data_IF_622459816566
#
_entry.id   IF_622459816566
#
_cell.length_a   1.000
_cell.length_b   1.000
_cell.length_c   1.000
_cell.angle_alpha   90.00
_cell.angle_beta   90.00
_cell.angle_gamma   90.00
#
_symmetry.space_group_name_H-M   'P 1'
#
loop_
_entity.id
_entity.type
_entity.pdbx_description
1 polymer ?
#
# COMPACT_ATOMS: atom_id res chain seq x y z
N UNK A 1 3.00 7.75 2.93
CA UNK A 1 4.24 6.67 3.54
C UNK A 1 5.73 6.39 2.34
N UNK A 2 6.83 6.58 3.25
CA UNK A 2 7.64 6.88 2.79
C UNK A 2 8.57 5.46 2.84
N UNK A 3 8.64 4.98 1.52
CA UNK A 3 9.53 3.28 1.28
C UNK A 3 8.51 1.99 1.92
N UNK A 4 8.74 0.85 1.74
CA UNK A 4 8.06 -0.22 2.20
C UNK A 4 8.44 -0.85 3.71
N UNK A 5 7.89 -0.63 4.48
CA UNK A 5 7.83 -0.98 5.94
C UNK A 5 8.07 -2.39 6.10
N UNK A 6 9.58 -3.45 5.05
CA UNK A 6 9.25 -5.16 5.94
C UNK A 6 9.54 -4.91 7.29
N UNK A 7 9.83 -6.25 7.40
CA UNK A 7 9.77 -6.58 9.19
C UNK A 7 11.28 -6.43 8.79
N UNK A 8 11.80 -7.01 10.15
CA UNK A 8 13.94 -7.31 10.17
C UNK A 8 14.04 -8.80 9.60
N UNK A 9 14.22 -9.42 8.25
CA UNK A 9 14.48 -10.80 7.63
C UNK A 9 15.84 -11.41 8.79
N UNK A 10 16.39 -10.76 9.67
CA UNK A 10 17.20 -11.11 10.70
C UNK A 10 16.88 -11.63 12.17
N UNK A 11 15.86 -11.80 12.37
CA UNK A 11 14.34 -12.19 13.29
C UNK A 11 14.69 -13.81 13.19
N UNK A 12 15.11 -14.66 14.18
CA UNK A 12 14.86 -15.85 14.23
C UNK A 12 13.43 -16.48 14.47
N UNK A 13 12.50 -15.89 14.91
CA UNK A 13 11.44 -16.04 14.66
C UNK A 13 10.59 -16.09 13.70
N UNK A 14 11.47 -15.20 12.53
CA UNK A 14 10.63 -14.85 11.25
C UNK A 14 11.23 -15.64 10.59
N UNK A 15 12.68 -16.16 10.61
CA UNK A 15 13.60 -16.92 9.39
C UNK A 15 12.96 -18.62 9.77
N UNK A 16 12.77 -19.22 10.93
CA UNK A 16 12.00 -19.85 11.36
C UNK A 16 10.91 -20.57 10.64
N UNK A 17 9.90 -19.51 10.79
CA UNK A 17 8.66 -19.38 10.16
C UNK A 17 8.97 -19.41 8.63
N UNK A 18 9.61 -18.77 8.15
CA UNK A 18 9.70 -18.65 6.40
C UNK A 18 10.07 -19.98 6.42
N UNK A 19 10.95 -20.67 7.31
CA UNK A 19 11.95 -22.10 6.52
C UNK A 19 10.37 -23.40 6.74
N UNK A 20 9.85 -23.21 8.09
CA UNK A 20 9.07 -24.20 7.96
C UNK A 20 7.76 -23.65 6.90
N UNK A 21 7.08 -22.56 6.64
CA UNK A 21 6.15 -22.41 5.41
C UNK A 21 6.83 -22.55 3.97
N UNK A 22 7.83 -22.60 3.55
CA UNK A 22 9.07 -23.08 2.11
C UNK A 22 8.92 -24.64 2.65
N UNK A 23 8.68 -24.94 4.04
CA UNK A 23 8.52 -26.80 3.81
C UNK A 23 7.33 -27.87 3.97
N UNK A 24 6.01 -26.92 4.30
CA UNK A 24 4.97 -27.36 4.23
C UNK A 24 3.71 -27.07 3.65
N UNK A 25 4.41 -25.62 2.65
CA UNK A 25 3.51 -24.83 1.92
C UNK A 25 3.92 -25.03 0.34
N UNK A 26 3.21 -25.67 -0.91
CA UNK A 26 3.75 -25.82 -2.24
C UNK A 26 4.14 -24.44 -2.27
N UNK A 27 5.34 -23.91 -3.30
CA UNK A 27 5.54 -22.94 -4.15
C UNK A 27 4.07 -22.55 -4.89
N UNK A 28 3.51 -21.11 -4.79
CA UNK A 28 2.33 -20.99 -5.85
C UNK A 28 3.29 -20.05 -6.76
N UNK A 29 3.32 -20.14 -8.22
CA UNK A 29 3.43 -19.60 -9.45
C UNK A 29 5.42 -19.15 -9.19
N UNK A 30 5.79 -20.37 -8.60
CA UNK A 30 7.26 -20.35 -8.63
C UNK A 30 7.85 -19.94 -6.83
N UNK A 31 6.86 -18.74 -6.34
CA UNK A 31 7.16 -17.81 -5.49
C UNK A 31 7.22 -18.64 -3.90
N UNK A 32 7.88 -18.65 -3.41
CA UNK A 32 7.88 -19.47 -2.11
C UNK A 32 6.95 -19.09 -0.89
N UNK A 33 6.23 -19.66 -0.34
CA UNK A 33 4.91 -18.91 0.79
C UNK A 33 5.82 -18.36 2.07
N UNK A 34 7.37 -18.25 2.14
CA UNK A 34 8.14 -17.57 3.43
C UNK A 34 8.40 -16.15 3.08
N UNK A 35 8.78 -15.98 1.34
CA UNK A 35 9.16 -14.69 0.37
C UNK A 35 7.24 -13.85 0.19
N UNK A 36 6.23 -14.84 0.00
CA UNK A 36 5.08 -14.47 -0.02
C UNK A 36 4.50 -13.50 1.72
N UNK A 37 5.18 -14.48 2.49
CA UNK A 37 4.58 -13.83 4.19
C UNK A 37 5.55 -12.49 4.75
N UNK A 38 6.74 -12.39 3.57
CA UNK A 38 7.49 -11.55 4.00
C UNK A 38 6.53 -9.91 3.52
N UNK A 39 6.29 -10.16 2.32
CA UNK A 39 5.58 -8.82 1.57
C UNK A 39 4.05 -8.96 2.07
N UNK A 40 3.67 -9.95 2.58
CA UNK A 40 2.41 -9.62 3.31
C UNK A 40 2.00 -9.11 4.69
N UNK A 41 2.99 -9.19 5.61
CA UNK A 41 4.00 -8.30 6.57
C UNK A 41 3.62 -7.18 6.07
N UNK A 42 4.47 -7.00 4.84
CA UNK A 42 4.67 -5.48 4.56
C UNK A 42 3.35 -4.89 4.28
N UNK A 43 2.96 -5.13 3.51
CA UNK A 43 1.41 -4.64 2.93
C UNK A 43 0.55 -4.48 3.62
N UNK A 44 0.45 -5.46 5.03
CA UNK A 44 -0.80 -5.26 6.06
C UNK A 44 -0.14 -3.98 6.78
N UNK A 45 1.10 -3.56 6.91
CA UNK A 45 1.65 -2.18 7.59
C UNK A 45 0.98 -1.39 6.92
N UNK A 46 1.34 -1.41 5.41
CA UNK A 46 1.00 -0.39 4.47
C UNK A 46 -0.94 -0.47 4.64
N UNK A 47 -1.34 -1.00 4.71
CA UNK A 47 -2.87 -1.53 4.78
C UNK A 47 -3.38 -0.48 5.67
N UNK A 48 -2.43 -1.32 7.09
CA UNK A 48 -3.37 -0.62 8.31
C UNK A 48 -2.73 0.80 8.29
N UNK A 49 -2.02 1.33 7.99
CA UNK A 49 -1.75 2.83 7.60
C UNK A 49 -2.47 3.54 7.35
N UNK A 50 -3.06 3.31 5.77
CA UNK A 50 -3.95 3.53 4.98
C UNK A 50 -5.43 3.89 5.53
N UNK A 51 -5.39 2.78 6.11
CA UNK A 51 -6.88 2.22 7.04
C UNK A 51 -7.40 3.32 8.00
N UNK A 52 -5.69 4.20 8.79
CA UNK A 52 -6.15 4.99 9.84
C UNK A 52 -6.29 6.72 9.26
N UNK A 53 -6.09 6.78 7.63
CA UNK A 53 -5.92 7.71 7.01
C UNK A 53 -7.67 8.15 7.08
N UNK A 54 -8.43 7.50 6.39
CA UNK A 54 -9.89 7.78 6.33
C UNK A 54 -10.24 6.83 7.30
N UNK A 55 -11.63 7.88 7.96
CA UNK A 55 -11.98 7.06 9.51
C UNK A 55 -13.67 7.12 9.24
N UNK A 56 -14.39 7.70 8.04
CA UNK A 56 -15.74 7.93 7.93
C UNK A 56 -16.31 8.32 6.34
N UNK A 57 -17.20 8.36 5.98
CA UNK A 57 -17.94 8.45 5.10
C UNK A 57 -17.52 10.01 4.86
N UNK A 58 -17.47 10.59 5.41
CA UNK A 58 -17.17 12.54 5.18
C UNK A 58 -15.90 12.50 4.81
N UNK A 59 -15.31 11.44 5.57
CA UNK A 59 -13.16 11.79 5.37
C UNK A 59 -13.23 11.76 4.27
N UNK A 60 -12.29 13.09 3.56
CA UNK A 60 -11.21 12.76 1.93
C UNK A 60 -9.60 13.07 2.49
N UNK A 61 -9.10 12.26 1.91
CA UNK A 61 -7.32 12.06 2.32
C UNK A 61 -6.89 11.76 0.82
N UNK A 62 -5.93 12.06 0.72
CA UNK A 62 -4.87 12.31 -0.59
C UNK A 62 -3.67 11.38 0.61
N UNK A 63 -3.34 9.86 -0.26
CA UNK A 63 -2.00 9.16 0.45
C UNK A 63 -1.07 9.04 -0.80
N UNK A 64 0.20 9.15 -1.06
CA UNK A 64 1.17 9.39 -1.30
C UNK A 64 2.11 8.16 -0.80
N UNK A 65 2.32 6.63 -1.51
CA UNK A 65 2.95 6.04 -1.58
C UNK A 65 4.86 5.88 -2.14
N UNK A 66 5.19 6.65 -1.58
CA UNK A 66 6.52 6.84 -1.84
C UNK A 66 7.80 5.75 -2.12
N UNK A 67 7.62 5.17 -2.62
CA UNK A 67 8.55 3.75 -3.47
C UNK A 67 8.29 3.51 -5.13
N UNK A 68 9.41 3.03 -5.62
CA UNK A 68 9.06 2.78 -6.99
C UNK A 68 8.50 1.29 -7.08
N UNK A 69 8.72 0.24 -6.12
CA UNK A 69 7.86 -1.03 -5.76
C UNK A 69 6.38 -1.05 -6.02
N UNK A 70 6.06 0.33 -5.61
CA UNK A 70 4.47 0.47 -5.42
C UNK A 70 3.82 0.12 -7.02
N UNK A 71 4.61 0.57 -8.05
CA UNK A 71 3.99 0.44 -9.46
C UNK A 71 4.21 -1.08 -10.00
N UNK A 72 4.63 -1.74 -8.75
CA UNK A 72 4.98 -3.06 -9.78
C UNK A 72 3.93 -3.72 -9.71
N UNK A 73 3.15 -4.50 -10.37
CA UNK A 73 1.44 -4.99 -10.17
C UNK A 73 1.37 -6.05 -9.30
N UNK A 74 2.47 -6.73 -8.99
CA UNK A 74 2.44 -7.83 -7.74
C UNK A 74 2.29 -7.02 -6.37
N UNK A 75 2.91 -5.88 -6.12
CA UNK A 75 2.88 -4.97 -5.30
C UNK A 75 1.25 -4.20 -4.70
N UNK A 76 1.04 -3.58 -6.25
CA UNK A 76 -0.16 -2.87 -6.47
C UNK A 76 -1.56 -3.44 -6.18
N UNK A 77 -1.61 -5.18 -6.21
CA UNK A 77 -2.26 -6.34 -6.19
C UNK A 77 -2.87 -6.36 -4.82
N UNK A 78 -1.53 -6.03 -4.15
CA UNK A 78 -1.89 -6.16 -2.90
C UNK A 78 -3.00 -5.00 -1.50
N UNK A 79 -2.99 -3.69 -2.33
CA UNK A 79 -3.44 -2.72 -1.89
C UNK A 79 -4.68 -3.42 -1.45
N UNK A 80 -5.76 -2.62 -0.98
CA UNK A 80 -7.42 -2.71 -0.72
C UNK A 80 -8.02 -2.50 -2.07
N UNK A 81 -9.09 -3.34 -2.42
CA UNK A 81 -9.57 -3.10 -4.00
C UNK A 81 -10.14 -1.17 -4.17
N UNK A 82 -10.57 -0.90 -3.07
CA UNK A 82 -11.24 0.28 -3.10
C UNK A 82 -10.10 1.19 -3.12
N UNK A 83 -8.61 1.41 -2.42
CA UNK A 83 -7.33 2.52 -2.99
C UNK A 83 -6.81 2.03 -3.97
N UNK A 84 -7.23 1.15 -4.76
CA UNK A 84 -6.00 0.60 -6.15
C UNK A 84 -7.04 0.99 -6.96
N UNK A 85 -8.24 1.13 -7.07
CA UNK A 85 -8.84 1.63 -8.69
C UNK A 85 -8.67 3.22 -8.44
N UNK A 86 -8.30 4.04 -7.23
CA UNK A 86 -7.81 5.27 -7.44
C UNK A 86 -6.51 5.75 -7.24
N UNK A 87 -5.66 4.64 -7.27
CA UNK A 87 -3.85 5.13 -6.82
C UNK A 87 -3.63 5.24 -8.62
N UNK A 88 -2.64 5.88 -8.97
CA UNK A 88 -2.35 6.70 -10.20
C UNK A 88 -0.58 6.88 -9.36
N UNK A 89 -0.07 6.25 -10.79
CA UNK A 89 1.04 6.16 -10.49
C UNK A 89 1.73 7.71 -11.26
N UNK A 90 2.67 8.20 -10.24
CA UNK A 90 3.16 9.32 -10.78
C UNK A 90 4.84 9.05 -10.83
N UNK A 91 5.54 9.56 -11.85
CA UNK A 91 6.85 9.19 -11.98
C UNK A 91 7.77 10.36 -11.29
N UNK A 92 7.49 11.56 -11.43
CA UNK A 92 7.54 12.95 -10.66
C UNK A 92 6.89 13.48 -9.54
N UNK A 93 7.78 14.59 -9.14
CA UNK A 93 6.97 15.03 -7.89
C UNK A 93 6.30 15.95 -8.70
N UNK A 94 6.13 16.92 -9.61
CA UNK A 94 5.41 18.00 -9.82
C UNK A 94 4.19 17.02 -10.45
N UNK A 95 3.83 16.75 -11.26
CA UNK A 95 2.53 16.00 -11.69
C UNK A 95 1.44 14.90 -10.18
N UNK A 96 2.67 14.72 -9.67
CA UNK A 96 2.27 14.49 -8.04
C UNK A 96 1.59 15.29 -7.32
N UNK A 97 2.11 16.54 -7.10
CA UNK A 97 1.75 17.83 -6.38
C UNK A 97 0.34 18.51 -6.76
N UNK A 98 0.31 18.14 -8.47
CA UNK A 98 -0.66 18.66 -9.26
C UNK A 98 -2.10 18.06 -9.11
N UNK A 99 -1.66 16.56 -8.94
CA UNK A 99 -3.00 16.17 -8.25
C UNK A 99 -3.50 16.04 -7.20
N UNK A 100 -2.48 16.43 -6.23
CA UNK A 100 -2.85 16.01 -4.76
C UNK A 100 -3.85 17.52 -4.43
N UNK A 101 -3.18 19.03 -5.03
CA UNK A 101 -3.65 19.95 -5.37
C UNK A 101 -5.03 19.99 -5.97
N UNK A 102 -5.07 19.59 -7.15
CA UNK A 102 -6.79 19.23 -7.85
C UNK A 102 -7.67 18.56 -6.85
N UNK A 103 -6.76 17.89 -6.47
CA UNK A 103 -8.30 16.69 -5.12
C UNK A 103 -8.85 17.81 -4.13
N UNK A 104 -7.78 18.48 -3.53
CA UNK A 104 -8.63 19.14 -2.77
C UNK A 104 -8.92 20.63 -3.19
N UNK A 105 -8.77 20.84 -3.98
CA UNK A 105 -9.79 21.92 -4.48
C UNK A 105 -11.17 21.73 -4.64
N UNK A 106 -11.37 20.54 -5.53
CA UNK A 106 -12.03 19.48 -6.24
C UNK A 106 -13.18 18.98 -4.82
N UNK A 107 -13.06 19.11 -3.84
CA UNK A 107 -13.33 18.56 -2.25
C UNK A 107 -13.96 19.48 -2.02
N UNK A 108 -13.14 20.81 -1.46
CA UNK A 108 -13.67 21.80 -1.03
C UNK A 108 -14.63 22.78 -1.91
N UNK A 109 -14.64 22.68 -3.66
CA UNK A 109 -16.23 23.11 -3.76
C UNK A 109 -17.38 22.34 -3.54
N UNK A 110 -17.08 21.08 -3.67
CA UNK A 110 -17.91 19.61 -3.15
C UNK A 110 -18.70 20.02 -1.78
N UNK A 111 -18.21 20.38 -0.89
CA UNK A 111 -18.36 20.72 0.60
C UNK A 111 -19.45 22.37 0.48
N UNK A 112 -18.78 23.19 -0.17
CA UNK A 112 -19.61 24.01 -0.44
C UNK A 112 -20.76 24.32 -1.37
N UNK A 113 -20.89 23.87 -2.07
CA UNK A 113 -22.02 23.38 -2.61
C UNK A 113 -23.35 22.77 -2.28
N UNK A 114 -23.22 22.18 -1.25
CA UNK A 114 -24.24 21.36 -0.05
C UNK A 114 -24.42 22.26 1.05
N UNK A 115 -23.94 23.27 1.28
CA UNK A 115 -24.22 23.67 2.54
C UNK A 115 -25.08 24.80 2.16
#
# INVERSE_FOLDING_TARGET
MVGMPYPNIRSPELQEKMAYLDKTVPKTSGVSAGRALLENLCMKSVNQSIGRAIRHRGDYASIVLLDHRYSQPAILSKLPQWIRNSTEIKPTFGPAFASIRKFFQMKKTNSTLTS
#
